data_IF_128376248687
#
_entry.id   IF_128376248687
#
_cell.length_a   1.000
_cell.length_b   1.000
_cell.length_c   1.000
_cell.angle_alpha   90.00
_cell.angle_beta   90.00
_cell.angle_gamma   90.00
#
_symmetry.space_group_name_H-M   'P 1'
#
loop_
_entity.id
_entity.type
_entity.pdbx_description
1 polymer ?
#
# COMPACT_ATOMS: atom_id res chain seq x y z
N UNK A 1 -14.61 -31.58 -32.07
CA UNK A 1 -12.83 -30.83 -32.20
C UNK A 1 -13.37 -29.25 -31.08
N UNK A 2 -12.88 -29.24 -30.08
CA UNK A 2 -13.00 -28.47 -28.85
C UNK A 2 -12.42 -26.99 -29.42
N UNK A 3 -13.31 -26.05 -29.52
CA UNK A 3 -12.56 -24.81 -30.16
C UNK A 3 -12.65 -23.98 -29.35
N UNK A 4 -11.18 -23.93 -28.63
CA UNK A 4 -10.52 -23.07 -27.48
C UNK A 4 -10.23 -21.41 -28.18
N UNK A 5 -11.58 -20.69 -27.86
CA UNK A 5 -11.28 -19.18 -28.44
C UNK A 5 -10.55 -18.75 -27.72
N UNK A 6 -9.47 -17.60 -27.70
CA UNK A 6 -8.98 -16.86 -26.73
C UNK A 6 -10.21 -15.82 -26.64
N UNK A 7 -10.47 -15.73 -24.94
CA UNK A 7 -11.38 -14.64 -24.84
C UNK A 7 -10.14 -13.94 -24.20
N UNK A 8 -10.40 -12.25 -24.66
CA UNK A 8 -9.11 -11.45 -24.05
C UNK A 8 -10.31 -10.95 -22.93
N UNK A 9 -10.02 -10.89 -21.89
CA UNK A 9 -10.03 -10.50 -20.51
C UNK A 9 -10.39 -9.13 -20.85
N UNK A 10 -10.90 -8.19 -20.81
CA UNK A 10 -10.64 -6.87 -20.58
C UNK A 10 -10.57 -6.81 -18.68
N UNK A 11 -9.49 -6.89 -18.30
CA UNK A 11 -9.06 -6.16 -17.09
C UNK A 11 -8.78 -4.91 -17.44
N UNK A 12 -8.80 -4.11 -16.60
CA UNK A 12 -9.34 -3.05 -16.65
C UNK A 12 -7.87 -2.03 -17.05
N UNK A 13 -7.70 -0.27 -17.02
CA UNK A 13 -6.17 -0.13 -17.21
C UNK A 13 -5.38 -0.53 -16.76
N UNK A 14 -4.61 -0.89 -17.26
CA UNK A 14 -3.26 -1.64 -16.53
C UNK A 14 -2.50 -0.92 -16.01
N UNK A 15 -2.04 -1.00 -14.69
CA UNK A 15 -1.52 -0.69 -14.16
C UNK A 15 0.36 -1.00 -14.59
N UNK A 16 0.13 -1.68 -15.01
CA UNK A 16 1.97 -1.99 -15.67
C UNK A 16 2.00 -1.58 -17.10
N UNK A 17 3.29 -1.39 -17.45
CA UNK A 17 3.63 -1.09 -18.82
C UNK A 17 4.24 -2.40 -19.32
N UNK A 18 3.75 -3.17 -20.24
CA UNK A 18 3.63 -4.78 -20.41
C UNK A 18 5.30 -5.02 -21.55
N UNK A 19 6.01 -4.16 -20.83
CA UNK A 19 7.61 -4.40 -21.06
C UNK A 19 8.12 -4.79 -19.78
N UNK A 20 8.96 -5.64 -20.09
CA UNK A 20 10.04 -6.29 -18.80
C UNK A 20 9.56 -6.65 -17.28
N UNK A 21 8.47 -6.92 -17.55
CA UNK A 21 7.39 -7.34 -15.54
C UNK A 21 8.15 -9.03 -15.49
N UNK A 22 8.33 -8.53 -14.30
CA UNK A 22 9.10 -9.70 -13.19
C UNK A 22 8.33 -9.92 -12.24
N UNK A 23 7.79 -11.24 -12.21
CA UNK A 23 7.44 -11.57 -10.86
C UNK A 23 8.10 -12.37 -9.79
N UNK A 24 8.04 -11.93 -8.53
CA UNK A 24 8.68 -13.01 -7.63
C UNK A 24 8.10 -15.03 -8.15
N UNK A 25 9.07 -15.73 -7.77
CA UNK A 25 8.74 -16.96 -8.08
C UNK A 25 8.11 -17.71 -7.12
N UNK A 26 7.26 -18.96 -6.92
CA UNK A 26 6.60 -19.89 -6.03
C UNK A 26 5.54 -19.01 -5.55
N UNK A 27 4.65 -17.85 -5.50
CA UNK A 27 4.18 -17.00 -4.80
C UNK A 27 4.34 -16.93 -3.24
N UNK A 28 3.43 -16.09 -2.86
CA UNK A 28 3.19 -15.28 -1.43
C UNK A 28 2.02 -15.93 -0.75
N UNK A 29 1.72 -16.17 0.47
CA UNK A 29 0.36 -15.80 1.42
C UNK A 29 0.73 -13.94 2.15
N UNK A 30 -0.42 -13.86 1.77
CA UNK A 30 -0.49 -12.57 2.82
C UNK A 30 -1.33 -12.93 3.90
N UNK A 31 -0.39 -12.84 4.93
CA UNK A 31 -0.68 -13.12 6.23
C UNK A 31 -0.51 -11.66 7.25
N UNK A 32 -1.00 -11.04 7.11
CA UNK A 32 -1.23 -9.83 8.29
C UNK A 32 -2.94 -9.54 9.41
N UNK A 33 -2.35 -9.78 10.38
CA UNK A 33 -3.94 -9.37 11.53
C UNK A 33 -4.20 -8.25 11.23
N UNK A 34 -3.82 -7.01 10.22
CA UNK A 34 -4.27 -5.79 9.84
C UNK A 34 -5.24 -6.18 9.13
N UNK A 35 -5.66 -7.23 8.50
CA UNK A 35 -6.60 -6.72 7.45
C UNK A 35 -7.62 -7.92 7.49
N UNK A 36 -8.76 -7.95 7.38
CA UNK A 36 -9.94 -9.09 7.65
C UNK A 36 -10.40 -9.37 6.35
N UNK A 37 -11.32 -10.50 6.30
CA UNK A 37 -11.72 -11.08 5.01
C UNK A 37 -12.93 -9.76 4.33
N UNK A 38 -12.80 -9.96 3.16
CA UNK A 38 -13.25 -9.24 1.97
C UNK A 38 -12.40 -7.27 2.14
N UNK A 39 -11.53 -7.37 2.77
CA UNK A 39 -10.35 -6.51 2.78
C UNK A 39 -9.94 -6.25 1.27
N UNK A 40 -10.03 -5.14 0.51
CA UNK A 40 -9.46 -4.95 -0.58
C UNK A 40 -8.52 -4.28 -0.60
N UNK A 41 -6.93 -5.16 -1.21
CA UNK A 41 -5.56 -4.41 -1.16
C UNK A 41 -5.10 -3.80 -2.69
N UNK A 42 -5.26 -2.73 -2.90
CA UNK A 42 -4.65 -2.00 -4.50
C UNK A 42 -4.01 -2.97 -5.05
N UNK A 43 -3.85 -3.12 -6.39
CA UNK A 43 -2.40 -3.45 -6.63
C UNK A 43 -1.36 -1.64 -7.07
N UNK A 44 0.06 -2.35 -6.64
CA UNK A 44 0.80 -1.33 -6.73
C UNK A 44 0.64 -1.21 -4.98
N UNK A 45 0.65 -1.61 -4.45
CA UNK A 45 0.77 -1.77 -3.12
C UNK A 45 2.28 -1.92 -2.49
N UNK A 46 3.10 -1.17 -2.65
CA UNK A 46 4.33 -2.14 -2.21
C UNK A 46 4.13 -3.11 -1.06
N UNK A 47 5.11 -4.42 -1.17
CA UNK A 47 4.72 -5.22 -0.61
C UNK A 47 6.35 -6.11 -0.10
N UNK A 48 6.62 -6.41 1.21
CA UNK A 48 7.22 -7.48 1.56
C UNK A 48 7.36 -8.88 1.62
N UNK A 49 7.83 -9.31 1.57
CA UNK A 49 8.06 -11.34 1.36
C UNK A 49 9.40 -11.39 1.97
N UNK A 50 9.04 -13.01 2.56
CA UNK A 50 10.17 -13.48 3.29
C UNK A 50 10.00 -14.84 2.32
N UNK A 51 10.64 -15.54 1.66
CA UNK A 51 11.49 -16.60 1.12
C UNK A 51 11.23 -17.67 1.30
N UNK A 52 11.76 -17.71 2.87
CA UNK A 52 11.53 -19.00 3.70
C UNK A 52 10.17 -19.69 3.99
N UNK A 53 9.48 -18.34 5.19
CA UNK A 53 8.34 -18.38 5.45
C UNK A 53 6.96 -18.30 3.99
N UNK A 54 7.22 -18.30 3.29
CA UNK A 54 6.50 -17.49 1.77
C UNK A 54 5.24 -16.35 2.32
N UNK A 55 6.13 -15.92 3.14
CA UNK A 55 4.67 -14.36 3.92
C UNK A 55 4.74 -13.62 3.17
N UNK A 56 3.89 -12.71 2.72
CA UNK A 56 3.85 -11.08 2.59
C UNK A 56 3.13 -10.57 3.38
N UNK A 57 3.86 -9.52 3.60
CA UNK A 57 3.67 -7.89 4.26
C UNK A 57 3.11 -6.66 3.52
N UNK A 58 2.00 -5.79 3.70
CA UNK A 58 1.92 -5.01 2.93
C UNK A 58 2.22 -3.61 3.52
N UNK A 59 3.12 -2.63 2.88
CA UNK A 59 3.32 -1.56 3.11
C UNK A 59 2.16 -0.60 3.71
N UNK A 60 1.98 0.26 5.07
CA UNK A 60 0.52 0.59 5.54
C UNK A 60 1.10 2.11 5.60
N UNK A 61 0.58 2.58 4.36
CA UNK A 61 0.69 4.34 4.25
C UNK A 61 -0.15 5.19 3.77
N UNK A 62 -0.15 6.13 4.54
CA UNK A 62 -1.22 6.95 4.20
C UNK A 62 -0.92 8.88 3.44
N UNK A 63 -1.69 9.11 3.00
CA UNK A 63 -1.02 10.94 2.25
C UNK A 63 -1.80 11.50 2.87
N UNK A 64 -1.52 13.15 3.35
CA UNK A 64 -1.64 13.84 3.77
C UNK A 64 -2.73 14.27 2.62
N UNK A 65 -3.57 14.90 2.99
CA UNK A 65 -4.64 15.16 2.06
C UNK A 65 -4.37 17.21 2.52
N UNK A 66 -4.15 17.40 3.80
CA UNK A 66 -4.03 18.93 4.61
C UNK A 66 -2.79 18.72 5.02
N UNK A 67 -2.53 20.16 5.42
CA UNK A 67 -1.69 20.48 6.89
C UNK A 67 -1.68 20.21 8.06
N UNK A 68 -0.91 19.57 8.73
CA UNK A 68 -1.39 19.09 10.46
C UNK A 68 0.10 20.04 10.89
N UNK A 69 -0.42 20.61 12.40
CA UNK A 69 0.67 21.20 12.79
C UNK A 69 1.39 20.27 13.74
N UNK A 70 2.60 21.21 14.42
CA UNK A 70 2.93 19.75 15.79
C UNK A 70 2.31 19.55 17.14
N UNK A 71 1.07 20.51 17.31
CA UNK A 71 0.24 19.49 18.33
C UNK A 71 -0.92 19.18 17.84
N UNK A 72 -1.34 19.11 16.71
CA UNK A 72 -2.40 18.49 16.13
C UNK A 72 -2.56 17.38 16.70
N UNK A 73 -3.53 16.32 17.08
CA UNK A 73 -4.16 14.78 16.87
C UNK A 73 -4.77 14.36 16.08
N UNK A 74 -5.30 15.19 14.90
CA UNK A 74 -6.17 14.99 13.77
C UNK A 74 -5.21 14.93 12.55
N UNK A 75 -4.95 14.24 11.89
CA UNK A 75 -4.39 13.98 10.85
C UNK A 75 -5.83 13.84 9.45
N UNK A 76 -5.73 14.75 8.32
CA UNK A 76 -6.73 14.81 6.86
C UNK A 76 -5.93 14.36 6.19
N UNK A 77 -6.59 12.27 5.85
CA UNK A 77 -5.32 11.86 5.07
C UNK A 77 -6.26 11.92 3.69
N UNK A 78 -5.93 10.99 2.23
CA UNK A 78 -6.48 10.79 1.02
C UNK A 78 -7.08 9.22 1.18
N UNK A 79 -8.18 9.27 0.68
CA UNK A 79 -8.95 8.20 0.50
C UNK A 79 -8.19 6.85 0.45
N UNK A 80 -8.64 5.85 0.36
CA UNK A 80 -8.19 4.36 -0.09
C UNK A 80 -6.65 3.88 0.86
N UNK A 81 -6.38 4.40 1.89
CA UNK A 81 -5.31 4.19 2.85
C UNK A 81 -5.70 2.66 3.58
N UNK A 82 -5.05 1.84 3.73
CA UNK A 82 -5.13 0.86 4.20
C UNK A 82 -5.06 0.91 5.81
N UNK A 83 -4.84 1.72 6.44
CA UNK A 83 -4.74 1.76 7.87
C UNK A 83 -6.17 1.51 8.60
N UNK A 84 -5.78 0.83 9.94
CA UNK A 84 -6.76 0.45 10.93
C UNK A 84 -6.43 1.31 12.49
N UNK A 85 -7.89 1.20 13.10
CA UNK A 85 -7.79 1.42 14.23
C UNK A 85 -6.70 0.61 15.45
N UNK A 86 -5.24 1.19 15.84
CA UNK A 86 -4.96 0.48 16.81
C UNK A 86 -3.52 0.15 16.25
N UNK A 87 -3.49 0.79 15.00
CA UNK A 87 -1.99 0.75 14.56
C UNK A 87 -1.40 1.89 14.93
N UNK A 88 0.29 1.67 14.78
CA UNK A 88 1.24 3.02 15.24
C UNK A 88 1.51 3.54 14.01
N UNK A 89 1.17 4.69 13.91
CA UNK A 89 1.35 5.84 12.71
C UNK A 89 2.91 6.42 13.03
N UNK A 90 3.74 6.69 12.14
CA UNK A 90 4.31 7.43 12.35
C UNK A 90 4.80 8.37 10.76
N UNK A 91 5.42 9.55 11.44
CA UNK A 91 5.64 10.20 10.38
C UNK A 91 7.79 11.09 10.63
N UNK A 92 8.52 10.70 9.07
CA UNK A 92 9.82 10.73 9.43
C UNK A 92 10.50 10.04 10.38
N UNK A 93 11.26 10.82 11.57
CA UNK A 93 11.80 10.41 12.41
C UNK A 93 11.31 10.22 13.68
N UNK A 94 9.97 11.08 13.71
CA UNK A 94 8.86 11.26 14.80
C UNK A 94 8.57 10.34 15.89
N UNK A 95 7.94 10.35 16.99
CA UNK A 95 7.62 8.87 18.16
C UNK A 95 6.46 8.61 17.46
N UNK A 96 6.04 7.34 17.20
CA UNK A 96 5.17 6.65 16.62
C UNK A 96 3.31 6.61 17.94
N UNK A 97 2.70 6.97 17.17
CA UNK A 97 1.64 7.15 18.10
C UNK A 97 0.40 6.36 17.47
N UNK A 98 -0.45 5.62 18.39
CA UNK A 98 -1.56 4.97 17.79
C UNK A 98 -2.86 5.51 17.18
N UNK A 99 -3.04 5.12 16.55
CA UNK A 99 -4.36 5.16 15.96
C UNK A 99 -5.86 4.87 16.73
N UNK A 100 -6.42 6.21 17.43
CA UNK A 100 -7.62 6.37 18.33
C UNK A 100 -8.68 5.76 17.31
N UNK A 101 -9.16 6.73 16.08
CA UNK A 101 -10.33 6.71 15.49
C UNK A 101 -9.80 6.96 14.05
N UNK A 102 -10.81 6.41 13.08
CA UNK A 102 -10.60 6.65 11.49
C UNK A 102 -12.21 6.88 11.55
N UNK A 103 -12.34 8.07 10.88
CA UNK A 103 -13.60 8.73 10.15
C UNK A 103 -13.79 9.15 9.06
N UNK A 104 -14.53 8.17 7.83
CA UNK A 104 -14.43 7.50 6.89
C UNK A 104 -15.53 8.09 6.16
N UNK A 105 -16.40 9.75 6.87
CA UNK A 105 -17.47 9.44 6.31
C UNK A 105 -17.54 10.77 5.53
N UNK A 106 -16.56 11.15 4.97
CA UNK A 106 -16.21 12.49 4.48
C UNK A 106 -15.58 12.00 2.63
N UNK A 107 -16.46 12.85 1.53
CA UNK A 107 -16.40 11.43 0.24
C UNK A 107 -14.56 11.99 -0.06
N UNK A 108 -14.04 13.03 0.13
CA UNK A 108 -12.55 13.56 -0.39
C UNK A 108 -11.54 12.87 0.40
N UNK A 109 -11.56 12.76 1.89
CA UNK A 109 -10.98 12.46 2.94
C UNK A 109 -11.17 11.66 4.10
N UNK A 110 -10.20 11.04 4.51
CA UNK A 110 -10.31 10.28 5.67
C UNK A 110 -9.53 10.59 6.69
N UNK A 111 -10.17 11.08 8.03
CA UNK A 111 -9.51 11.58 9.37
C UNK A 111 -9.10 10.62 10.46
N UNK A 112 -7.75 10.42 10.51
CA UNK A 112 -7.42 9.72 11.29
C UNK A 112 -7.09 10.78 13.06
N UNK A 113 -7.54 10.20 13.74
CA UNK A 113 -7.24 10.94 15.20
C UNK A 113 -6.18 9.88 16.06
N UNK A 114 -5.14 10.36 16.24
CA UNK A 114 -4.35 9.37 17.49
C UNK A 114 -4.42 10.06 18.76
N UNK A 115 -4.03 9.33 19.56
CA UNK A 115 -3.55 9.22 20.46
C UNK A 115 -2.85 10.45 21.82
N UNK A 116 -1.86 10.54 20.74
CA UNK A 116 -0.94 11.88 21.30
C UNK A 116 -0.93 12.29 19.82
N UNK A 117 0.08 13.58 20.10
CA UNK A 117 0.44 14.29 18.47
C UNK A 117 2.20 13.58 18.35
N UNK A 118 1.90 13.51 17.21
CA UNK A 118 3.37 13.79 15.98
C UNK A 118 4.35 14.55 17.21
N UNK A 119 3.96 15.25 16.99
CA UNK A 119 5.12 16.42 17.65
C UNK A 119 5.77 17.15 16.74
N UNK A 120 5.76 17.23 15.47
CA UNK A 120 5.73 17.49 14.30
C UNK A 120 4.99 18.13 12.76
N UNK A 121 5.06 18.64 12.55
CA UNK A 121 4.11 19.56 11.59
C UNK A 121 4.47 18.29 10.16
N UNK A 122 3.04 17.93 9.99
CA UNK A 122 2.51 17.58 8.33
C UNK A 122 2.37 18.13 7.61
N UNK A 123 3.61 18.34 6.40
CA UNK A 123 2.51 19.28 5.16
C UNK A 123 1.69 18.24 4.47
N UNK A 124 0.89 18.89 3.66
CA UNK A 124 0.06 18.02 2.76
C UNK A 124 1.55 17.59 1.45
N UNK A 125 0.52 16.20 0.81
CA UNK A 125 0.99 15.56 -0.03
C UNK A 125 2.16 14.63 0.58
N UNK A 126 2.49 14.58 1.61
CA UNK A 126 3.39 14.08 2.66
C UNK A 126 2.87 12.67 3.04
N UNK A 127 3.67 11.55 3.18
CA UNK A 127 2.81 10.44 3.91
C UNK A 127 3.25 9.89 5.05
N UNK A 128 2.47 9.33 6.19
CA UNK A 128 2.43 8.65 7.22
C UNK A 128 2.19 7.63 6.82
N UNK A 129 3.06 6.37 7.84
CA UNK A 129 3.59 4.80 7.94
C UNK A 129 3.53 4.68 9.12
N UNK A 130 3.01 3.14 8.85
CA UNK A 130 3.37 1.83 9.74
C UNK A 130 5.28 1.57 9.48
N UNK A 131 5.43 1.60 11.09
CA UNK A 131 6.77 1.13 10.70
C UNK A 131 7.12 -0.19 10.98
N UNK A 132 6.52 -1.26 9.85
CA UNK A 132 6.66 -2.32 10.14
C UNK A 132 7.12 -3.37 9.04
N UNK A 133 7.77 -4.50 8.76
CA UNK A 133 8.33 -4.89 8.03
C UNK A 133 7.87 -4.65 6.16
N UNK A 134 6.18 -4.74 6.17
CA UNK A 134 6.03 -4.31 4.67
C UNK A 134 6.28 -2.98 4.35
N UNK A 135 6.77 -2.09 5.27
CA UNK A 135 7.27 -0.76 4.90
C UNK A 135 8.79 -0.50 5.45
N UNK A 136 9.28 -1.14 5.94
CA UNK A 136 11.03 -1.15 6.74
C UNK A 136 12.14 -2.14 5.17
N UNK A 137 10.85 -2.96 4.69
CA UNK A 137 11.67 -3.88 3.68
C UNK A 137 11.06 -4.47 2.54
N UNK A 138 10.63 -3.55 1.68
CA UNK A 138 9.55 -3.69 0.80
C UNK A 138 10.57 -3.82 -0.35
N UNK A 139 10.55 -5.44 -1.13
CA UNK A 139 10.72 -5.74 -1.93
C UNK A 139 9.74 -5.96 -3.45
N UNK A 140 9.21 -5.44 -3.52
CA UNK A 140 7.99 -5.26 -4.91
C UNK A 140 6.90 -4.59 -4.72
N UNK A 141 6.22 -4.67 -5.86
CA UNK A 141 4.73 -4.12 -5.83
C UNK A 141 4.05 -5.23 -5.97
N UNK A 142 2.74 -5.08 -5.35
CA UNK A 142 1.78 -6.10 -5.90
C UNK A 142 0.96 -5.90 -7.18
N UNK A 143 0.70 -7.22 -7.82
CA UNK A 143 0.52 -7.34 -9.58
C UNK A 143 -0.53 -6.88 -9.89
N UNK A 144 -1.63 -7.37 -8.82
CA UNK A 144 -3.20 -7.24 -9.43
C UNK A 144 -3.68 -6.81 -8.03
N UNK A 145 -4.98 -6.33 -7.78
CA UNK A 145 -5.90 -5.84 -6.99
C UNK A 145 -6.04 -7.40 -6.27
N UNK A 146 -5.87 -7.47 -4.82
CA UNK A 146 -6.24 -8.92 -3.86
C UNK A 146 -7.34 -8.40 -3.09
N UNK A 147 -8.28 -9.30 -3.17
CA UNK A 147 -9.10 -9.66 -1.87
C UNK A 147 -8.95 -10.71 -1.00
N UNK A 148 -8.87 -10.16 0.33
CA UNK A 148 -8.71 -10.70 1.84
C UNK A 148 -9.87 -12.37 1.15
N UNK A 149 -9.37 -13.09 1.48
CA UNK A 149 -10.58 -14.59 1.48
C UNK A 149 -11.37 -14.55 2.85
N UNK A 150 -11.80 -15.28 2.85
CA UNK A 150 -12.65 -15.74 4.50
C UNK A 150 -12.23 -16.16 5.57
N UNK A 151 -10.79 -16.80 4.79
CA UNK A 151 -9.70 -17.55 5.75
C UNK A 151 -8.74 -16.10 6.57
N UNK A 152 -9.08 -15.29 5.79
CA UNK A 152 -8.15 -13.98 6.74
C UNK A 152 -6.79 -14.13 5.60
N UNK A 153 -6.49 -14.95 4.73
CA UNK A 153 -5.70 -15.11 3.47
C UNK A 153 -5.78 -14.78 2.35
N UNK A 154 -4.85 -14.16 1.52
CA UNK A 154 -4.74 -14.23 -0.28
C UNK A 154 -3.52 -14.58 -0.48
N UNK A 155 -3.51 -14.90 -1.97
CA UNK A 155 -2.35 -15.54 -2.68
C UNK A 155 -2.06 -14.48 -3.35
N UNK A 156 -0.60 -13.91 -3.50
CA UNK A 156 -0.23 -12.61 -3.87
C UNK A 156 0.90 -13.23 -5.42
N UNK A 157 0.66 -12.16 -5.84
CA UNK A 157 1.83 -12.15 -6.96
C UNK A 157 2.21 -10.51 -6.69
N UNK A 158 4.27 -10.88 -6.62
CA UNK A 158 4.53 -9.56 -6.03
C UNK A 158 5.26 -9.20 -7.53
N UNK A 159 5.45 -8.23 -8.25
CA UNK A 159 6.26 -7.52 -9.37
C UNK A 159 7.73 -7.17 -8.57
N UNK A 160 8.55 -7.54 -9.18
CA UNK A 160 10.15 -7.64 -8.49
C UNK A 160 10.64 -6.49 -9.64
N UNK A 161 10.30 -6.43 -10.86
CA UNK A 161 10.75 -5.67 -11.84
C UNK A 161 9.45 -5.29 -12.80
N UNK A 162 9.81 -4.09 -13.30
CA UNK A 162 8.91 -3.71 -14.51
C UNK A 162 8.66 -2.31 -14.42
N UNK A 163 7.85 -2.01 -15.16
CA UNK A 163 7.38 -0.55 -14.73
C UNK A 163 6.16 0.07 -14.91
N UNK A 164 5.51 1.08 -14.15
CA UNK A 164 4.41 1.56 -13.49
C UNK A 164 4.03 2.39 -13.05
N UNK A 165 2.72 2.33 -13.78
CA UNK A 165 1.80 4.09 -13.91
C UNK A 165 1.70 4.48 -12.17
N UNK A 166 2.34 5.77 -12.05
CA UNK A 166 2.94 5.76 -10.97
C UNK A 166 1.42 6.53 -10.26
N UNK A 167 1.26 7.12 -10.94
CA UNK A 167 -0.56 7.88 -10.72
C UNK A 167 -1.43 7.06 -10.98
N UNK A 168 -1.66 5.51 -11.12
CA UNK A 168 -2.48 4.59 -11.31
C UNK A 168 -2.03 3.37 -9.84
N UNK A 169 -1.54 3.99 -9.44
CA UNK A 169 -1.26 2.98 -7.64
C UNK A 169 -1.50 4.19 -6.43
N UNK A 170 -1.57 3.33 -5.12
CA UNK A 170 -1.01 3.72 -3.86
C UNK A 170 -0.09 4.98 -3.94
N UNK A 171 0.04 5.91 -3.47
CA UNK A 171 1.37 7.05 -3.55
C UNK A 171 2.14 6.13 -2.67
N UNK A 172 3.51 6.17 -3.48
CA UNK A 172 4.35 6.15 -2.76
C UNK A 172 5.42 6.89 -2.43
N UNK A 173 6.34 6.78 -0.99
CA UNK A 173 7.38 7.71 -0.94
C UNK A 173 8.66 7.58 -1.74
N UNK A 174 9.08 8.58 -1.98
CA UNK A 174 10.73 8.13 -2.68
C UNK A 174 11.32 7.23 -1.90
N UNK A 175 11.92 7.40 -0.25
CA UNK A 175 12.69 6.22 0.27
C UNK A 175 11.73 4.60 0.27
N UNK A 176 10.70 4.46 -0.31
CA UNK A 176 10.18 3.36 -0.65
C UNK A 176 10.82 2.84 -2.22
N UNK A 177 10.57 3.69 -3.13
CA UNK A 177 10.86 3.63 -4.62
C UNK A 177 12.29 3.41 -4.30
N UNK A 178 13.48 3.97 -3.36
CA UNK A 178 14.29 3.88 -3.70
C UNK A 178 14.59 2.13 -3.11
N UNK A 179 14.19 1.65 -2.67
CA UNK A 179 14.48 0.67 -1.74
C UNK A 179 13.95 -0.96 -3.05
N UNK A 180 13.20 -0.37 -4.34
CA UNK A 180 12.78 -1.34 -5.37
C UNK A 180 13.54 -0.93 -6.75
N UNK A 181 14.94 -0.73 -6.55
CA UNK A 181 15.75 0.02 -7.47
C UNK A 181 14.85 -0.60 -9.20
N UNK A 182 14.34 -2.03 -9.46
CA UNK A 182 14.20 -2.36 -10.51
C UNK A 182 12.92 -2.30 -10.88
N UNK A 183 12.09 -1.00 -9.92
CA UNK A 183 10.85 -0.92 -10.86
C UNK A 183 10.85 0.91 -11.14
N UNK A 184 10.48 0.74 -12.39
CA UNK A 184 10.49 2.62 -12.71
C UNK A 184 9.39 2.88 -12.81
N UNK A 185 8.93 3.96 -12.11
CA UNK A 185 7.78 4.85 -11.35
C UNK A 185 7.49 6.05 -12.78
N UNK A 186 6.46 5.10 -13.65
CA UNK A 186 6.35 6.06 -14.93
C UNK A 186 5.31 7.31 -14.96
N UNK A 187 5.39 8.81 -14.31
CA UNK A 187 4.55 9.97 -14.17
C UNK A 187 3.90 9.82 -16.06
N UNK A 188 4.26 9.32 -17.00
CA UNK A 188 3.51 8.85 -18.09
C UNK A 188 2.17 8.65 -18.33
N UNK A 189 0.99 9.31 -19.28
CA UNK A 189 -0.25 9.38 -19.09
C UNK A 189 -1.02 7.21 -19.57
#
# INVERSE_FOLDING_TARGET
>A
MLDIKKQKASTGVPIWQGKNLENAQGGFTLEDKAFVSGDVIPAGAPISFDEATRKAKVAKVAVMQANANNSDTTYKVLKNHVLKVGMKLKFGTATEQTIDAIDRTNADYDVITLQATLGVAVGKDKVLFVNDEGYSKPKGLLYEEVTIGNNGLADVAVTIRGTVYARRIPPILQELREKMPTIIFSESY
#
